data_IF_583831821658
#
_entry.id   IF_583831821658
#
_cell.length_a   1.000
_cell.length_b   1.000
_cell.length_c   1.000
_cell.angle_alpha   90.00
_cell.angle_beta   90.00
_cell.angle_gamma   90.00
#
_symmetry.space_group_name_H-M   'P 1'
#
loop_
_entity.id
_entity.type
_entity.pdbx_description
1 polymer ?
#
# COMPACT_ATOMS: atom_id res chain seq x y z
N UNK A 1 -17.68 28.81 -5.23
CA UNK A 1 -18.41 27.58 -4.56
C UNK A 1 -18.69 26.49 -5.41
N UNK A 2 -18.63 25.50 -5.16
CA UNK A 2 -18.58 24.27 -5.86
C UNK A 2 -20.21 23.83 -6.24
N UNK A 3 -20.75 23.37 -7.13
CA UNK A 3 -22.04 22.67 -7.20
C UNK A 3 -22.79 22.53 -5.86
N UNK A 4 -21.67 21.15 -5.90
CA UNK A 4 -22.28 20.52 -4.53
C UNK A 4 -21.87 21.27 -3.37
N UNK A 5 -21.34 22.35 -2.81
CA UNK A 5 -21.54 22.86 -1.49
C UNK A 5 -23.10 23.77 -1.55
N UNK A 6 -23.66 24.44 -2.47
CA UNK A 6 -24.54 25.23 -3.10
C UNK A 6 -26.00 24.34 -2.69
N UNK A 7 -25.35 23.01 -3.29
CA UNK A 7 -26.74 22.07 -2.98
C UNK A 7 -26.56 21.48 -1.47
N UNK A 8 -25.63 21.50 -1.10
CA UNK A 8 -25.81 20.74 0.64
C UNK A 8 -26.37 22.11 1.46
N UNK A 9 -26.09 23.65 1.44
CA UNK A 9 -26.47 24.38 2.09
C UNK A 9 -27.97 24.31 2.14
N UNK A 10 -28.45 24.40 0.89
CA UNK A 10 -29.77 24.45 -0.06
C UNK A 10 -30.83 23.31 1.20
N UNK A 11 -29.86 22.26 1.11
CA UNK A 11 -30.89 21.07 1.73
C UNK A 11 -30.87 21.55 3.19
N UNK A 12 -29.43 21.79 3.97
CA UNK A 12 -29.89 22.17 5.15
C UNK A 12 -30.30 23.06 5.74
N UNK A 13 -30.29 24.37 4.62
CA UNK A 13 -31.63 25.31 4.99
C UNK A 13 -33.30 25.17 5.21
N UNK A 14 -32.77 24.45 4.31
CA UNK A 14 -34.50 23.71 4.00
C UNK A 14 -35.15 22.90 5.14
N UNK A 15 -34.01 22.16 6.09
CA UNK A 15 -34.10 21.07 7.12
C UNK A 15 -34.57 22.32 8.11
N UNK A 16 -34.10 22.94 7.98
CA UNK A 16 -34.10 24.12 9.58
C UNK A 16 -35.25 24.89 9.32
N UNK A 17 -35.88 25.61 8.13
CA UNK A 17 -36.80 25.70 8.05
C UNK A 17 -38.16 25.13 8.13
N UNK A 18 -38.15 23.91 8.08
CA UNK A 18 -39.08 22.76 8.50
C UNK A 18 -38.82 22.09 9.33
N UNK A 19 -38.36 22.70 10.81
CA UNK A 19 -38.26 22.87 11.89
C UNK A 19 -37.22 21.59 12.54
N UNK A 20 -36.75 20.45 11.38
CA UNK A 20 -36.21 19.55 11.53
C UNK A 20 -35.01 19.27 12.58
N UNK A 21 -33.92 20.81 12.31
CA UNK A 21 -33.05 20.90 12.90
C UNK A 21 -33.11 22.01 14.22
N UNK A 22 -32.25 21.71 15.31
CA UNK A 22 -32.40 22.78 16.53
C UNK A 22 -31.11 23.95 16.05
N UNK A 23 -30.90 24.75 16.75
CA UNK A 23 -30.12 25.99 16.71
C UNK A 23 -28.86 25.65 16.64
N UNK A 24 -28.53 24.82 17.54
CA UNK A 24 -26.99 24.15 17.97
C UNK A 24 -26.63 23.45 16.42
N UNK A 25 -27.35 22.87 16.15
CA UNK A 25 -27.12 21.89 14.88
C UNK A 25 -27.14 22.95 13.68
N UNK A 26 -28.05 24.06 13.50
CA UNK A 26 -27.84 25.10 12.30
C UNK A 26 -26.42 25.64 12.55
N UNK A 27 -26.13 26.32 13.91
CA UNK A 27 -24.95 26.67 13.91
C UNK A 27 -23.46 25.82 13.54
N UNK A 28 -23.14 24.40 14.27
CA UNK A 28 -22.29 23.66 13.60
C UNK A 28 -22.32 23.20 12.13
N UNK A 29 -23.35 23.35 11.25
CA UNK A 29 -23.59 22.98 9.86
C UNK A 29 -23.16 24.30 9.38
N UNK A 30 -23.36 25.06 9.74
CA UNK A 30 -22.44 26.85 9.38
C UNK A 30 -21.37 26.66 9.17
N UNK A 31 -20.84 26.47 10.48
CA UNK A 31 -19.20 26.37 10.64
C UNK A 31 -18.62 25.24 9.88
N UNK A 32 -18.92 24.00 9.53
CA UNK A 32 -18.87 22.80 8.78
C UNK A 32 -18.72 22.65 7.42
N UNK A 33 -19.84 23.92 6.69
CA UNK A 33 -19.71 24.79 5.40
C UNK A 33 -18.97 25.20 5.24
N UNK A 34 -18.74 26.42 6.11
CA UNK A 34 -17.84 27.49 6.02
C UNK A 34 -16.40 26.54 5.99
N UNK A 35 -16.02 25.97 6.95
CA UNK A 35 -14.80 25.28 6.81
C UNK A 35 -14.18 23.89 5.54
N UNK A 36 -15.82 24.51 5.19
CA UNK A 36 -15.36 23.33 3.51
C UNK A 36 -15.20 24.01 2.47
N UNK A 37 -15.18 25.66 2.52
CA UNK A 37 -14.66 26.87 1.58
C UNK A 37 -13.26 26.85 1.78
N UNK A 38 -12.61 26.69 2.72
CA UNK A 38 -11.42 26.75 2.62
C UNK A 38 -10.30 25.12 2.20
N UNK A 39 -11.04 24.38 2.19
CA UNK A 39 -10.18 23.26 1.56
C UNK A 39 -9.50 23.19 0.62
N UNK A 40 -8.01 23.54 0.57
CA UNK A 40 -6.93 24.05 -0.24
C UNK A 40 -7.56 23.39 -1.31
N UNK A 41 -7.25 23.28 -2.52
CA UNK A 41 -7.03 22.58 -3.76
C UNK A 41 -5.82 21.48 -3.39
N UNK A 42 -6.36 19.87 -4.65
CA UNK A 42 -5.81 19.06 -3.96
C UNK A 42 -4.51 19.07 -4.93
N UNK A 43 -3.90 19.91 -5.44
CA UNK A 43 -2.70 20.55 -6.56
C UNK A 43 -1.53 21.49 -5.25
N UNK A 44 -2.76 22.09 -4.64
CA UNK A 44 -1.99 22.91 -3.72
C UNK A 44 -1.37 22.34 -2.52
N UNK A 45 -2.60 20.94 -2.15
CA UNK A 45 -2.19 19.91 -1.43
C UNK A 45 -0.88 19.23 -1.27
N UNK A 46 -0.69 18.93 -2.68
CA UNK A 46 0.54 18.38 -3.35
C UNK A 46 1.65 18.87 -3.56
N UNK A 47 1.46 20.27 -3.82
CA UNK A 47 2.58 21.23 -4.29
C UNK A 47 2.93 21.45 -2.91
N UNK A 48 2.76 21.83 -1.57
CA UNK A 48 2.61 21.56 -0.05
C UNK A 48 3.62 20.62 0.23
N UNK A 49 3.00 18.95 -0.04
CA UNK A 49 3.43 17.87 -0.23
C UNK A 49 4.93 18.08 -0.61
N UNK A 50 5.10 18.37 -1.58
CA UNK A 50 6.72 18.37 -1.94
C UNK A 50 7.52 19.28 -1.92
N UNK A 51 7.05 20.40 -1.27
CA UNK A 51 7.74 21.64 -0.54
C UNK A 51 8.24 20.93 0.55
N UNK A 52 7.43 20.22 1.30
CA UNK A 52 7.88 19.56 2.77
C UNK A 52 8.80 18.65 2.58
N UNK A 53 8.71 17.94 1.68
CA UNK A 53 9.52 16.73 1.02
C UNK A 53 11.01 16.83 0.63
N UNK A 54 11.05 18.39 -0.33
CA UNK A 54 12.34 18.75 -0.83
C UNK A 54 12.78 19.92 0.55
N UNK A 55 12.23 20.33 1.44
CA UNK A 55 12.69 20.80 2.65
C UNK A 55 13.22 19.70 3.53
N UNK A 56 12.73 18.87 3.85
CA UNK A 56 13.24 17.50 4.69
C UNK A 56 14.32 17.32 4.14
N UNK A 57 14.89 16.97 2.67
CA UNK A 57 15.69 16.40 2.18
C UNK A 57 16.77 17.34 2.28
N UNK A 58 16.71 18.66 2.09
CA UNK A 58 17.95 19.83 2.26
C UNK A 58 18.15 20.39 3.61
N UNK A 59 16.88 19.76 4.46
CA UNK A 59 17.54 20.17 6.21
C UNK A 59 18.35 18.84 6.51
N UNK A 60 17.91 17.52 6.09
CA UNK A 60 19.04 16.14 6.43
C UNK A 60 20.33 16.77 5.58
N UNK A 61 20.36 17.21 4.03
CA UNK A 61 21.86 17.04 3.82
C UNK A 61 22.34 18.77 4.35
N UNK A 62 22.07 19.74 4.75
CA UNK A 62 22.55 20.69 5.40
C UNK A 62 22.77 20.36 6.63
N UNK A 63 22.33 19.39 7.47
CA UNK A 63 22.63 18.62 8.74
C UNK A 63 23.68 17.78 8.50
N UNK A 64 23.15 16.98 7.56
CA UNK A 64 25.13 16.33 7.27
C UNK A 64 26.05 16.87 6.75
N UNK A 65 25.96 18.12 6.15
CA UNK A 65 26.92 19.07 5.86
C UNK A 65 28.06 20.14 6.45
N UNK A 66 26.81 20.17 7.76
CA UNK A 66 27.35 20.90 8.83
C UNK A 66 28.08 20.26 9.68
N UNK A 67 27.93 18.91 9.54
CA UNK A 67 28.10 17.93 10.90
C UNK A 67 29.82 17.49 10.62
N UNK A 68 30.04 17.78 9.40
CA UNK A 68 32.20 17.68 8.94
C UNK A 68 32.48 18.63 10.15
N UNK A 69 31.77 19.59 10.73
CA UNK A 69 32.11 20.45 12.04
C UNK A 69 31.80 19.88 13.39
N UNK A 70 31.61 19.21 13.46
CA UNK A 70 30.95 18.85 15.16
C UNK A 70 30.75 17.12 15.46
N UNK A 71 31.78 16.68 16.41
CA UNK A 71 31.91 15.30 16.61
C UNK A 71 30.63 15.13 18.00
N UNK A 72 29.53 13.99 16.96
CA UNK A 72 28.53 13.50 17.99
C UNK A 72 27.42 14.75 18.24
N UNK A 73 26.31 14.31 17.66
CA UNK A 73 24.95 15.20 18.05
C UNK A 73 23.44 15.15 17.67
N UNK A 74 23.91 14.02 15.78
CA UNK A 74 22.84 13.93 15.44
C UNK A 74 21.65 12.95 16.05
N UNK A 75 22.18 11.99 17.53
CA UNK A 75 20.85 11.16 17.57
C UNK A 75 20.33 12.21 18.58
N UNK A 76 20.37 13.47 19.20
CA UNK A 76 20.19 14.65 20.39
C UNK A 76 19.28 15.33 19.19
N UNK A 77 19.89 16.11 17.85
CA UNK A 77 18.86 16.67 17.46
C UNK A 77 17.70 16.13 16.14
N UNK A 78 18.40 14.44 16.66
CA UNK A 78 16.90 13.46 15.71
C UNK A 78 16.21 13.70 16.88
N UNK A 79 16.22 13.55 18.14
CA UNK A 79 15.06 13.25 19.15
C UNK A 79 14.37 14.90 19.28
N UNK A 80 15.03 15.78 18.95
CA UNK A 80 14.69 17.27 19.28
C UNK A 80 13.78 17.35 18.47
N UNK A 81 14.09 17.01 16.92
CA UNK A 81 13.10 17.06 15.66
C UNK A 81 12.25 16.85 16.02
N UNK A 82 12.04 15.03 16.38
CA UNK A 82 10.66 14.35 16.21
C UNK A 82 9.65 14.85 17.63
N UNK A 83 10.54 15.29 18.52
CA UNK A 83 9.61 15.83 19.43
C UNK A 83 9.13 17.10 19.17
N UNK A 84 9.89 17.93 18.78
CA UNK A 84 9.41 19.21 18.22
C UNK A 84 8.20 18.59 17.11
N UNK A 85 8.55 18.21 16.52
CA UNK A 85 7.17 17.42 15.50
C UNK A 85 5.73 17.26 16.17
N UNK A 86 6.13 16.14 16.82
CA UNK A 86 4.95 15.81 17.49
C UNK A 86 3.91 17.14 18.35
N UNK A 87 5.28 17.26 18.99
CA UNK A 87 4.75 18.45 19.70
C UNK A 87 3.63 19.72 19.20
N UNK A 88 3.95 20.17 18.16
CA UNK A 88 3.56 21.34 17.42
C UNK A 88 2.01 20.64 16.05
N UNK A 89 2.41 18.84 16.17
CA UNK A 89 1.68 18.55 15.49
C UNK A 89 0.24 18.47 16.21
N UNK A 90 0.01 17.88 17.68
CA UNK A 90 -0.70 18.27 18.34
C UNK A 90 -1.49 19.17 18.92
N UNK A 91 -1.18 20.64 18.44
CA UNK A 91 -1.36 21.60 18.82
C UNK A 91 -2.30 22.50 17.52
N UNK A 92 -1.75 22.25 16.52
CA UNK A 92 -2.73 22.49 15.08
C UNK A 92 -3.10 21.29 14.31
N UNK A 93 -3.88 22.25 13.42
CA UNK A 93 -4.82 20.96 12.64
C UNK A 93 -4.64 21.86 10.80
N UNK A 94 -3.73 22.84 10.86
CA UNK A 94 -3.27 23.82 9.49
C UNK A 94 -2.54 22.66 8.83
N UNK A 95 -2.77 22.64 7.20
CA UNK A 95 -2.33 21.52 6.48
C UNK A 95 -0.93 21.91 6.30
N UNK A 96 -0.63 23.14 6.94
CA UNK A 96 1.08 23.59 6.85
C UNK A 96 1.76 23.07 7.97
N UNK A 97 1.42 22.68 9.23
CA UNK A 97 2.08 21.91 10.15
C UNK A 97 1.56 20.81 10.29
N UNK A 98 0.90 20.21 9.65
CA UNK A 98 0.84 18.75 9.15
C UNK A 98 2.29 18.34 8.56
N UNK A 99 2.32 19.30 7.26
CA UNK A 99 3.40 18.71 6.07
C UNK A 99 4.67 19.13 7.07
N UNK A 100 4.81 19.93 7.69
CA UNK A 100 6.02 20.35 8.29
C UNK A 100 6.57 19.79 9.36
N UNK A 101 5.33 19.29 10.10
CA UNK A 101 6.05 18.17 11.12
C UNK A 101 5.68 16.68 10.67
N UNK A 102 5.42 16.59 9.26
CA UNK A 102 5.82 15.37 8.84
C UNK A 102 7.16 15.58 8.42
N UNK A 103 7.66 15.93 7.68
CA UNK A 103 9.23 16.96 7.23
C UNK A 103 9.90 16.29 8.53
N UNK A 104 9.79 17.28 9.53
CA UNK A 104 10.96 17.18 10.63
C UNK A 104 10.86 16.28 11.40
N UNK A 105 9.79 15.42 11.31
CA UNK A 105 9.66 13.86 12.06
C UNK A 105 10.92 13.06 10.92
N UNK A 106 10.79 13.19 9.91
CA UNK A 106 11.10 11.93 8.74
C UNK A 106 12.77 12.62 9.02
N UNK A 107 12.82 13.80 8.51
CA UNK A 107 14.53 14.52 9.07
C UNK A 107 14.57 14.05 10.87
N UNK A 108 14.09 14.01 11.60
CA UNK A 108 14.40 13.57 12.70
C UNK A 108 15.08 11.84 12.69
N UNK A 109 13.87 11.25 12.22
CA UNK A 109 14.14 10.02 12.16
C UNK A 109 15.30 9.62 11.72
N UNK A 110 16.06 10.04 10.36
CA UNK A 110 16.81 10.11 9.56
C UNK A 110 18.20 10.19 10.88
N UNK A 111 18.04 11.60 11.55
CA UNK A 111 19.15 11.91 11.94
C UNK A 111 19.67 10.89 13.48
N UNK A 112 18.57 10.37 14.00
CA UNK A 112 18.71 9.56 15.13
C UNK A 112 18.90 8.58 14.65
N UNK A 113 18.58 7.94 13.53
CA UNK A 113 19.44 6.71 13.52
C UNK A 113 20.57 6.68 13.14
N UNK A 114 21.12 7.68 12.36
CA UNK A 114 22.54 7.96 11.89
C UNK A 114 23.30 7.80 13.55
N UNK A 115 22.75 9.15 14.64
CA UNK A 115 23.47 9.23 15.52
C UNK A 115 23.57 8.07 16.52
N UNK A 116 22.85 6.72 16.68
CA UNK A 116 22.50 5.41 16.66
C UNK A 116 23.59 4.49 16.26
N UNK A 117 24.14 4.89 15.24
CA UNK A 117 24.86 3.87 14.58
C UNK A 117 26.46 3.96 15.49
N UNK A 118 26.83 5.44 15.74
CA UNK A 118 27.96 6.13 16.55
C UNK A 118 27.80 4.84 18.20
N UNK A 119 26.82 4.63 18.51
CA UNK A 119 26.60 4.16 19.96
C UNK A 119 26.67 2.57 19.36
N UNK A 120 26.14 2.06 18.05
CA UNK A 120 26.13 0.67 17.62
C UNK A 120 27.28 0.05 17.63
N UNK A 121 28.28 0.81 17.02
CA UNK A 121 29.53 -0.03 16.16
C UNK A 121 29.34 -0.53 15.51
N UNK A 122 28.07 -0.55 14.46
CA UNK A 122 27.60 -1.54 13.10
C UNK A 122 26.56 -0.22 12.61
N UNK A 123 27.43 0.31 11.20
CA UNK A 123 26.61 1.62 10.83
C UNK A 123 25.27 0.98 10.23
N UNK A 124 25.14 -0.17 9.61
CA UNK A 124 24.12 -0.91 9.04
C UNK A 124 22.59 -1.07 10.10
N UNK A 125 23.17 -2.18 11.03
CA UNK A 125 22.22 -2.79 11.65
C UNK A 125 21.89 -1.48 12.53
N UNK A 126 22.44 -0.98 13.66
CA UNK A 126 22.16 0.22 14.09
C UNK A 126 21.10 1.27 13.32
N UNK A 127 21.22 1.67 12.42
CA UNK A 127 20.69 2.60 11.26
C UNK A 127 19.36 1.70 11.52
N UNK A 128 19.31 0.78 10.87
CA UNK A 128 18.01 -0.25 10.22
C UNK A 128 16.89 -0.24 12.00
N UNK A 129 17.66 -0.79 12.62
CA UNK A 129 16.92 -1.22 13.94
C UNK A 129 16.62 0.35 15.17
N UNK A 130 17.29 1.61 14.68
CA UNK A 130 16.63 2.53 15.17
C UNK A 130 15.81 3.10 14.33
N UNK A 131 15.35 2.67 12.82
CA UNK A 131 14.46 3.52 12.11
C UNK A 131 13.05 2.28 12.62
N UNK A 132 13.25 0.96 12.79
CA UNK A 132 12.25 0.03 13.01
C UNK A 132 11.83 0.75 14.29
N UNK A 133 12.69 0.84 15.21
CA UNK A 133 11.92 1.28 16.12
C UNK A 133 11.29 2.80 16.76
N UNK A 134 12.41 3.60 16.21
CA UNK A 134 11.03 4.71 15.86
C UNK A 134 9.94 4.67 15.22
N UNK A 135 10.14 3.69 13.94
CA UNK A 135 8.50 3.85 13.13
C UNK A 135 7.83 3.33 13.98
N UNK A 136 7.63 2.53 14.62
CA UNK A 136 7.10 1.65 15.61
C UNK A 136 6.18 2.68 16.39
N UNK A 137 7.09 3.42 17.35
CA UNK A 137 6.74 4.11 18.04
C UNK A 137 5.97 5.76 17.55
N UNK A 138 6.24 5.98 17.05
CA UNK A 138 5.60 6.93 15.73
C UNK A 138 4.43 6.80 14.96
N UNK A 139 3.54 5.64 14.77
CA UNK A 139 2.87 4.88 14.47
C UNK A 139 1.88 5.18 15.18
N UNK A 140 1.90 4.93 16.26
CA UNK A 140 0.78 5.34 17.24
C UNK A 140 1.22 6.49 18.01
N UNK A 141 1.83 7.31 18.43
CA UNK A 141 2.38 8.62 18.27
C UNK A 141 1.27 10.18 17.63
N UNK A 142 2.32 9.78 16.24
CA UNK A 142 1.57 10.79 15.28
C UNK A 142 -0.12 10.50 14.91
N UNK A 143 -0.89 11.36 15.02
CA UNK A 143 -2.10 11.27 14.49
C UNK A 143 -2.27 11.13 12.80
N UNK A 144 -1.28 11.41 12.00
CA UNK A 144 -1.55 11.77 10.32
C UNK A 144 -1.72 10.30 10.10
N UNK A 145 -2.61 9.98 8.97
CA UNK A 145 -2.24 8.95 8.05
C UNK A 145 -0.92 8.64 7.22
N UNK A 146 -1.09 9.90 6.84
CA UNK A 146 0.43 9.88 5.45
C UNK A 146 1.73 9.08 6.31
N UNK A 147 1.78 9.88 7.27
CA UNK A 147 2.73 9.52 8.44
C UNK A 147 2.68 8.10 8.66
N UNK A 148 2.07 7.46 9.32
CA UNK A 148 1.27 6.39 9.33
C UNK A 148 1.51 5.59 8.32
N UNK A 149 1.09 5.71 7.42
CA UNK A 149 1.50 5.06 6.01
C UNK A 149 3.13 4.13 6.22
N UNK A 150 3.72 5.66 6.17
CA UNK A 150 4.89 5.85 6.05
C UNK A 150 5.73 5.04 7.30
N UNK A 151 5.11 4.93 7.85
CA UNK A 151 6.04 4.24 9.39
C UNK A 151 5.59 2.90 9.51
N UNK A 152 4.55 2.78 8.57
CA UNK A 152 4.32 0.94 8.55
C UNK A 152 5.60 0.52 7.19
N UNK A 153 5.65 1.29 6.21
CA UNK A 153 6.78 1.15 4.94
C UNK A 153 8.30 1.26 5.82
N UNK A 154 8.79 1.99 6.83
CA UNK A 154 9.97 2.52 7.10
C UNK A 154 9.95 0.74 8.05
N UNK A 155 8.92 0.42 8.82
CA UNK A 155 9.55 -0.50 10.14
C UNK A 155 9.58 -2.29 9.23
N UNK A 156 8.36 -1.88 7.87
CA UNK A 156 8.34 -3.50 7.18
C UNK A 156 10.02 -3.63 6.63
N UNK A 157 10.06 -2.71 5.62
CA UNK A 157 11.37 -2.06 5.02
C UNK A 157 12.95 -2.55 5.96
N UNK A 158 12.83 -1.94 7.22
CA UNK A 158 13.71 -2.35 7.75
C UNK A 158 14.12 -3.53 8.63
N UNK A 159 12.84 -4.29 8.84
CA UNK A 159 12.75 -5.63 9.38
C UNK A 159 13.45 -6.16 7.74
N UNK A 160 12.80 -6.10 6.74
CA UNK A 160 13.28 -6.84 5.35
C UNK A 160 15.17 -6.83 5.54
N UNK A 161 15.70 -5.49 5.60
CA UNK A 161 16.63 -4.86 5.63
C UNK A 161 17.55 -5.78 6.93
N UNK A 162 17.36 -5.63 7.85
CA UNK A 162 17.86 -6.39 9.17
C UNK A 162 17.96 -7.71 9.14
N UNK A 163 16.65 -7.90 8.45
CA UNK A 163 17.17 -9.78 8.21
C UNK A 163 18.45 -10.31 6.80
N UNK A 164 18.36 -9.31 6.20
CA UNK A 164 20.14 -9.57 5.26
C UNK A 164 20.96 -8.83 6.23
N UNK A 165 20.82 -7.98 6.79
CA UNK A 165 22.22 -7.94 7.40
C UNK A 165 22.89 -8.71 8.62
N UNK A 166 21.83 -9.61 9.30
CA UNK A 166 22.16 -10.95 10.07
C UNK A 166 22.18 -11.43 9.54
N UNK A 167 22.55 -12.32 8.01
CA UNK A 167 22.57 -12.98 6.91
C UNK A 167 20.78 -14.02 6.98
N UNK A 168 19.99 -13.77 7.77
CA UNK A 168 18.65 -14.72 7.32
C UNK A 168 17.74 -14.30 6.29
N UNK A 169 18.74 -14.70 5.41
CA UNK A 169 18.01 -14.21 3.78
C UNK A 169 17.14 -15.61 3.30
N UNK A 170 17.40 -16.55 4.16
CA UNK A 170 15.89 -16.87 3.83
C UNK A 170 14.90 -17.20 4.70
N UNK A 171 14.66 -16.06 5.20
CA UNK A 171 13.38 -15.49 5.53
C UNK A 171 13.11 -14.13 4.52
N UNK A 172 13.65 -13.70 4.29
CA UNK A 172 13.42 -12.18 3.28
C UNK A 172 11.86 -12.98 2.35
N UNK A 173 12.07 -13.73 1.32
CA UNK A 173 10.75 -14.98 0.63
C UNK A 173 9.52 -14.73 1.02
N UNK A 174 9.50 -14.49 2.41
CA UNK A 174 8.21 -14.85 3.58
C UNK A 174 7.28 -13.54 3.80
N UNK A 175 8.60 -12.37 3.57
CA UNK A 175 7.87 -11.12 4.17
C UNK A 175 6.19 -10.67 3.35
N UNK A 176 6.73 -10.68 1.87
CA UNK A 176 5.19 -10.46 0.81
C UNK A 176 4.20 -11.28 1.29
N UNK A 177 4.32 -12.26 1.02
CA UNK A 177 2.89 -13.55 1.85
C UNK A 177 2.81 -13.15 3.29
N UNK A 178 3.52 -12.75 3.85
CA UNK A 178 3.25 -12.34 5.31
C UNK A 178 2.08 -11.29 5.27
N UNK A 179 2.52 -10.13 4.38
CA UNK A 179 2.21 -9.06 4.71
C UNK A 179 0.72 -8.90 3.88
N UNK A 180 0.82 -9.66 2.65
CA UNK A 180 -0.61 -9.91 1.64
C UNK A 180 -1.76 -10.48 2.56
N UNK A 181 -1.25 -11.66 3.69
CA UNK A 181 -1.71 -12.44 4.28
C UNK A 181 -2.47 -11.83 5.79
N UNK A 182 -1.45 -10.84 6.33
CA UNK A 182 -2.19 -10.24 7.35
C UNK A 182 -3.15 -8.76 6.81
N UNK A 183 -2.40 -8.56 5.66
CA UNK A 183 -3.81 -7.28 4.56
C UNK A 183 -4.90 -7.67 4.42
N UNK A 184 -5.23 -8.81 3.78
CA UNK A 184 -6.13 -10.05 4.02
C UNK A 184 -6.92 -10.10 5.19
N UNK A 185 -6.24 -10.47 5.92
CA UNK A 185 -6.72 -10.78 7.29
C UNK A 185 -7.80 -9.27 8.04
N UNK A 186 -7.14 -8.39 7.74
CA UNK A 186 -7.08 -7.15 8.88
C UNK A 186 -8.55 -6.60 7.89
N UNK A 187 -8.71 -6.83 6.66
CA UNK A 187 -9.38 -6.36 5.41
C UNK A 187 -11.05 -6.99 5.81
N UNK A 188 -11.00 -8.46 6.04
CA UNK A 188 -12.29 -9.55 6.22
C UNK A 188 -12.30 -9.12 7.75
N UNK A 189 -11.84 -8.59 8.69
CA UNK A 189 -12.17 -8.03 9.96
C UNK A 189 -12.16 -6.60 10.51
N UNK A 190 -12.29 -5.79 9.08
CA UNK A 190 -12.74 -4.46 8.93
C UNK A 190 -13.75 -3.53 10.42
N UNK A 191 -14.91 -4.69 9.81
CA UNK A 191 -16.39 -4.54 10.22
C UNK A 191 -16.38 -4.08 11.62
N UNK A 192 -15.50 -5.38 12.33
CA UNK A 192 -15.26 -5.28 13.40
C UNK A 192 -14.24 -4.06 14.31
N UNK A 193 -12.87 -4.13 13.40
CA UNK A 193 -11.74 -3.36 14.02
C UNK A 193 -12.24 -2.12 13.60
N UNK A 194 -12.57 -1.43 13.03
CA UNK A 194 -13.48 0.08 12.62
C UNK A 194 -13.95 0.64 13.72
N UNK A 195 -15.10 -0.09 14.33
CA UNK A 195 -15.70 -0.57 15.54
C UNK A 195 -14.48 0.00 16.58
N UNK A 196 -13.85 -0.33 16.88
CA UNK A 196 -13.03 -0.68 17.75
C UNK A 196 -12.45 0.75 18.01
N UNK A 197 -11.62 0.68 19.37
CA UNK A 197 -10.72 2.23 19.85
C UNK A 197 -9.70 2.26 18.82
N UNK A 198 -9.20 1.03 17.67
CA UNK A 198 -8.15 1.29 17.11
C UNK A 198 -8.92 1.72 15.61
N UNK A 199 -10.26 1.87 15.04
CA UNK A 199 -10.63 2.65 14.05
C UNK A 199 -9.15 3.29 13.67
N UNK A 200 -9.08 4.00 13.69
CA UNK A 200 -8.10 5.49 13.07
C UNK A 200 -6.86 4.49 12.77
N UNK A 201 -6.12 3.87 13.27
CA UNK A 201 -5.17 2.75 13.27
C UNK A 201 -5.37 1.81 11.98
N UNK A 202 -6.43 1.26 11.41
CA UNK A 202 -6.49 0.07 11.05
C UNK A 202 -6.66 0.84 9.55
N UNK A 203 -6.82 1.59 9.06
CA UNK A 203 -6.83 2.34 7.48
C UNK A 203 -5.17 2.38 7.14
N UNK A 204 -5.32 3.37 7.46
CA UNK A 204 -3.10 2.99 7.62
C UNK A 204 -2.26 1.88 7.65
N UNK A 205 -2.09 1.22 8.42
CA UNK A 205 -1.85 -0.12 8.59
C UNK A 205 -2.29 -1.04 6.89
N UNK A 206 -3.31 -1.14 6.77
CA UNK A 206 -3.75 -1.91 5.73
C UNK A 206 -2.84 -1.19 4.27
N UNK A 207 -2.97 0.10 4.45
CA UNK A 207 -2.30 1.05 3.18
C UNK A 207 -1.13 0.79 3.01
N UNK A 208 -0.22 0.78 4.57
CA UNK A 208 1.30 0.65 4.50
C UNK A 208 1.65 -1.01 4.30
N UNK A 209 0.57 -1.93 4.97
CA UNK A 209 1.19 -3.48 4.63
C UNK A 209 0.94 -3.90 2.81
N UNK A 210 -0.46 -2.91 2.10
CA UNK A 210 -0.23 -3.20 0.93
C UNK A 210 1.10 -2.37 0.01
N UNK A 211 1.59 -1.53 0.58
CA UNK A 211 2.60 -0.84 -0.30
C UNK A 211 3.88 -1.78 0.25
N UNK A 212 4.05 -2.06 1.58
CA UNK A 212 5.31 -3.15 2.22
C UNK A 212 5.32 -4.38 1.35
N UNK A 213 4.01 -5.07 0.97
CA UNK A 213 3.97 -6.39 0.32
C UNK A 213 4.35 -6.58 -0.92
N UNK A 214 3.72 -5.14 -2.12
CA UNK A 214 4.27 -5.02 -3.13
C UNK A 214 5.66 -4.40 -3.38
N UNK A 215 6.13 -3.43 -2.40
CA UNK A 215 7.56 -3.31 -2.43
C UNK A 215 8.45 -4.49 -1.82
N UNK A 216 8.41 -5.30 -1.01
CA UNK A 216 9.02 -6.46 -0.74
C UNK A 216 9.63 -7.32 -1.60
N UNK A 217 8.33 -7.60 -2.79
CA UNK A 217 7.76 -8.63 -4.28
C UNK A 217 8.47 -7.45 -4.92
N UNK A 218 9.14 -6.31 -5.46
CA UNK A 218 9.28 -5.64 -6.14
C UNK A 218 11.07 -5.85 -5.76
N UNK A 219 11.52 -6.53 -4.75
CA UNK A 219 13.03 -6.67 -4.26
C UNK A 219 12.97 -8.46 -5.51
N UNK A 220 12.03 -9.20 -5.23
CA UNK A 220 12.23 -10.27 -6.18
C UNK A 220 12.25 -10.15 -7.24
N UNK A 221 12.35 -8.80 -8.52
CA UNK A 221 12.27 -8.41 -9.47
C UNK A 221 13.33 -7.70 -9.70
N UNK A 222 14.32 -7.74 -8.85
CA UNK A 222 15.39 -6.78 -8.87
C UNK A 222 16.67 -7.73 -9.08
N UNK A 223 16.42 -8.82 -8.71
CA UNK A 223 17.13 -10.05 -9.41
C UNK A 223 17.25 -10.11 -10.97
N UNK A 224 15.92 -9.72 -11.72
CA UNK A 224 15.79 -9.92 -13.51
C UNK A 224 16.92 -8.96 -13.70
N UNK A 225 16.93 -7.79 -13.41
CA UNK A 225 17.92 -6.59 -14.29
C UNK A 225 19.47 -7.00 -13.86
N UNK A 226 19.92 -7.69 -14.93
CA UNK A 226 21.14 -7.97 -14.97
C UNK A 226 21.97 -6.40 -15.11
N UNK A 227 21.76 -5.42 -14.74
CA UNK A 227 22.81 -4.13 -14.40
C UNK A 227 22.68 -4.22 -13.21
N UNK A 228 21.88 -4.15 -12.32
CA UNK A 228 22.39 -4.04 -11.11
C UNK A 228 22.97 -5.37 -9.93
N UNK A 229 23.60 -5.94 -10.45
CA UNK A 229 25.01 -6.42 -9.88
C UNK A 229 24.98 -8.42 -9.89
N UNK A 230 25.72 -8.93 -10.04
CA UNK A 230 25.94 -10.20 -10.14
C UNK A 230 26.19 -10.62 -8.07
N UNK A 231 26.19 -9.37 -7.24
CA UNK A 231 26.97 -9.47 -5.64
C UNK A 231 25.89 -10.06 -4.94
N UNK A 232 24.66 -9.47 -5.24
CA UNK A 232 23.80 -9.05 -4.08
C UNK A 232 22.16 -9.78 -4.34
N UNK A 233 22.95 -10.83 -3.84
CA UNK A 233 21.51 -11.74 -3.84
C UNK A 233 20.48 -11.53 -2.32
N UNK A 234 19.66 -10.17 -2.64
CA UNK A 234 19.24 -9.80 -1.72
C UNK A 234 17.37 -10.74 -1.85
N UNK A 235 16.94 -11.18 -2.56
CA UNK A 235 15.46 -11.83 -2.35
C UNK A 235 16.04 -13.60 -2.93
N UNK A 236 16.80 -14.43 -2.34
CA UNK A 236 16.74 -16.02 -2.76
C UNK A 236 15.27 -16.74 -2.62
N UNK A 237 15.36 -17.53 -3.47
CA UNK A 237 14.25 -18.11 -4.12
C UNK A 237 13.16 -18.06 -3.59
N UNK A 238 12.50 -17.05 -4.97
CA UNK A 238 11.65 -16.38 -5.22
C UNK A 238 9.62 -17.33 -5.23
N UNK A 239 10.21 -18.94 -5.36
CA UNK A 239 9.42 -19.40 -5.55
C UNK A 239 8.75 -19.49 -3.85
N UNK A 240 9.29 -19.53 -2.99
CA UNK A 240 9.16 -19.43 -2.00
C UNK A 240 7.47 -18.44 -1.42
N UNK A 241 7.70 -17.62 -2.08
CA UNK A 241 6.90 -16.33 -2.29
C UNK A 241 5.60 -16.55 -2.63
N UNK A 242 5.71 -17.49 -3.91
CA UNK A 242 4.86 -18.07 -4.97
C UNK A 242 3.81 -18.91 -4.17
N UNK A 243 4.51 -19.94 -3.49
CA UNK A 243 3.60 -20.95 -2.46
C UNK A 243 2.60 -20.24 -1.72
N UNK A 244 3.83 -19.32 -0.87
CA UNK A 244 2.85 -18.63 -0.02
C UNK A 244 1.52 -17.73 -0.69
N UNK A 245 1.87 -16.52 -1.50
CA UNK A 245 0.87 -16.13 -2.69
C UNK A 245 -0.37 -17.35 -3.04
N UNK A 246 0.14 -18.15 -3.67
CA UNK A 246 -0.39 -19.02 -4.37
C UNK A 246 -2.12 -19.57 -3.60
N UNK A 247 -1.11 -19.84 -2.19
CA UNK A 247 -2.15 -20.44 -1.16
C UNK A 247 -3.02 -19.41 -0.69
N UNK A 248 -2.85 -18.11 -0.86
CA UNK A 248 -3.62 -17.10 -0.48
C UNK A 248 -4.40 -16.72 -1.69
N UNK A 249 -3.87 -16.86 -2.66
CA UNK A 249 -4.56 -16.58 -4.03
C UNK A 249 -6.22 -17.67 -4.21
N UNK A 250 -5.57 -19.20 -3.98
CA UNK A 250 -6.34 -19.88 -3.71
C UNK A 250 -7.97 -19.45 -2.57
N UNK A 251 -7.27 -19.69 -1.59
CA UNK A 251 -7.89 -18.94 -0.36
C UNK A 251 -8.86 -17.50 -0.72
N UNK A 252 -8.29 -16.42 -1.52
CA UNK A 252 -9.43 -15.53 -1.82
C UNK A 252 -10.44 -16.11 -3.38
N UNK A 253 -9.88 -16.44 -4.05
CA UNK A 253 -10.99 -17.59 -4.39
C UNK A 253 -12.22 -18.56 -4.02
N UNK A 254 -11.79 -18.56 -2.52
CA UNK A 254 -12.77 -19.56 -2.09
C UNK A 254 -13.85 -18.84 -1.37
N UNK A 255 -13.46 -17.65 -1.01
CA UNK A 255 -13.86 -16.67 -0.73
C UNK A 255 -15.46 -15.39 -1.64
N UNK A 256 -14.30 -15.55 -2.73
CA UNK A 256 -15.23 -14.56 -4.00
C UNK A 256 -16.29 -15.36 -4.61
N UNK A 257 -16.14 -16.66 -4.88
CA UNK A 257 -16.61 -17.62 -5.99
C UNK A 257 -18.16 -17.71 -5.88
N UNK A 258 -18.30 -18.15 -4.29
CA UNK A 258 -19.79 -18.16 -3.97
C UNK A 258 -20.63 -16.99 -4.07
N UNK A 259 -20.38 -15.97 -4.01
CA UNK A 259 -20.92 -14.77 -4.28
C UNK A 259 -20.99 -14.51 -5.59
N UNK A 260 -20.12 -14.79 -6.20
CA UNK A 260 -19.91 -14.73 -8.04
C UNK A 260 -20.37 -15.37 -8.68
N UNK A 261 -20.70 -16.48 -8.26
CA UNK A 261 -21.18 -17.58 -9.07
C UNK A 261 -22.04 -18.52 -8.47
N UNK A 262 -22.77 -18.51 -7.86
CA UNK A 262 -23.66 -19.19 -6.63
C UNK A 262 -24.35 -20.48 -7.38
N UNK A 263 -24.82 -19.77 -8.78
CA UNK A 263 -25.77 -20.59 -9.17
C UNK A 263 -24.98 -21.78 -9.99
N UNK A 264 -23.24 -21.30 -10.54
CA UNK A 264 -22.84 -22.32 -11.27
C UNK A 264 -22.71 -24.06 -10.38
N UNK A 265 -22.68 -24.73 -11.07
CA UNK A 265 -23.01 -26.58 -10.17
C UNK A 265 -21.02 -26.43 -10.46
N UNK A 266 -20.68 -27.33 -9.66
CA UNK A 266 -19.38 -27.93 -9.24
C UNK A 266 -18.41 -27.77 -10.72
N UNK A 267 -19.18 -28.01 -12.03
CA UNK A 267 -17.84 -27.88 -13.00
C UNK A 267 -17.01 -26.67 -13.48
N UNK A 268 -17.94 -25.79 -12.73
CA UNK A 268 -17.41 -24.22 -13.05
C UNK A 268 -16.61 -23.96 -12.03
N UNK A 269 -17.19 -24.64 -10.54
CA UNK A 269 -15.91 -24.03 -9.39
C UNK A 269 -14.50 -25.02 -9.63
N UNK A 270 -14.72 -26.02 -10.59
CA UNK A 270 -13.24 -27.04 -10.93
C UNK A 270 -12.62 -26.42 -11.76
N UNK A 271 -13.22 -26.16 -12.80
CA UNK A 271 -12.21 -25.16 -13.77
C UNK A 271 -11.89 -23.45 -13.33
N UNK A 272 -12.54 -23.06 -12.43
CA UNK A 272 -12.11 -21.57 -11.84
C UNK A 272 -10.43 -21.69 -11.35
N UNK A 273 -10.94 -22.90 -10.20
CA UNK A 273 -9.66 -22.99 -9.01
C UNK A 273 -8.40 -24.17 -10.27
N UNK A 274 -9.05 -24.95 -11.46
CA UNK A 274 -7.58 -25.54 -12.92
C UNK A 274 -7.26 -24.07 -13.21
N UNK A 275 -7.93 -22.64 -13.51
CA UNK A 275 -7.43 -21.55 -13.78
C UNK A 275 -6.49 -21.38 -12.94
N UNK A 276 -7.11 -20.82 -12.30
CA UNK A 276 -6.04 -20.33 -10.74
C UNK A 276 -4.64 -20.97 -10.70
N UNK A 277 -4.94 -22.28 -10.40
CA UNK A 277 -3.58 -23.36 -10.39
C UNK A 277 -2.44 -23.05 -11.90
N UNK A 278 -3.56 -23.02 -12.57
CA UNK A 278 -2.84 -22.64 -14.26
C UNK A 278 -1.62 -21.12 -13.57
N UNK A 279 -2.70 -20.46 -13.50
CA UNK A 279 -1.72 -19.08 -13.32
C UNK A 279 -0.66 -19.23 -11.79
N UNK A 280 -0.72 -19.78 -11.21
CA UNK A 280 0.11 -20.02 -10.14
C UNK A 280 1.45 -20.93 -10.69
N UNK A 281 1.32 -21.97 -11.01
CA UNK A 281 1.84 -22.04 -11.93
C UNK A 281 3.09 -21.73 -13.27
N UNK A 282 1.91 -20.60 -13.55
CA UNK A 282 2.47 -19.45 -14.65
C UNK A 282 3.42 -18.44 -13.97
N UNK A 283 2.73 -18.16 -12.87
CA UNK A 283 3.71 -17.27 -12.05
C UNK A 283 5.06 -17.69 -11.38
N UNK A 284 5.22 -18.72 -11.50
CA UNK A 284 6.30 -19.65 -10.24
C UNK A 284 7.93 -18.84 -10.50
N UNK A 285 7.94 -18.05 -10.97
CA UNK A 285 9.42 -16.84 -11.09
C UNK A 285 8.95 -15.64 -10.84
N UNK A 286 7.47 -15.30 -10.56
CA UNK A 286 6.74 -14.09 -10.58
C UNK A 286 6.04 -13.78 -9.74
N UNK A 287 6.27 -14.27 -8.45
CA UNK A 287 5.37 -13.93 -6.83
C UNK A 287 4.20 -12.34 -7.21
N UNK A 288 5.36 -11.37 -7.94
CA UNK A 288 4.28 -10.02 -7.81
C UNK A 288 3.29 -10.38 -8.36
N UNK A 289 2.87 -11.20 -9.36
CA UNK A 289 1.87 -11.37 -10.69
C UNK A 289 0.83 -11.57 -9.06
N UNK A 290 1.18 -12.95 -8.67
CA UNK A 290 -0.50 -13.46 -7.46
C UNK A 290 -0.72 -12.23 -6.58
N UNK A 291 0.32 -11.39 -6.00
CA UNK A 291 0.09 -10.52 -5.32
C UNK A 291 -0.95 -9.38 -5.74
N UNK A 292 -0.45 -8.99 -7.17
CA UNK A 292 -1.16 -7.95 -7.72
C UNK A 292 -2.62 -8.59 -8.01
N UNK A 293 -2.85 -9.72 -8.58
CA UNK A 293 -3.90 -10.51 -8.67
C UNK A 293 -4.93 -10.50 -7.28
N UNK A 294 -4.07 -11.13 -6.19
CA UNK A 294 -4.84 -10.93 -4.59
C UNK A 294 -5.40 -9.44 -4.37
N UNK A 295 -4.83 -8.37 -4.77
CA UNK A 295 -5.17 -7.07 -4.38
C UNK A 295 -6.49 -6.96 -5.23
N UNK A 296 -6.69 -7.19 -6.64
CA UNK A 296 -7.94 -6.93 -7.32
C UNK A 296 -8.38 -7.42 -6.63
N UNK A 297 -8.86 -9.30 -6.72
CA UNK A 297 -10.23 -9.57 -6.04
C UNK A 297 -10.00 -9.35 -4.88
N UNK A 298 -9.36 -8.67 -3.88
CA UNK A 298 -9.52 -7.85 -2.47
C UNK A 298 -10.28 -6.76 -2.29
N UNK A 299 -9.88 -5.69 -3.92
CA UNK A 299 -10.68 -4.93 -4.14
C UNK A 299 -11.68 -4.82 -4.91
N UNK A 300 -12.10 -5.83 -5.35
CA UNK A 300 -13.31 -6.09 -6.18
C UNK A 300 -14.68 -6.79 -5.04
N UNK A 301 -14.06 -7.54 -4.37
CA UNK A 301 -14.89 -8.26 -3.25
C UNK A 301 -15.60 -6.99 -2.21
N UNK A 302 -14.71 -6.04 -2.11
CA UNK A 302 -15.43 -5.24 -1.48
C UNK A 302 -15.93 -3.51 -2.17
N UNK A 303 -15.51 -3.51 -3.07
CA UNK A 303 -15.94 -2.21 -3.94
C UNK A 303 -14.82 -1.31 -3.59
N UNK A 304 -13.41 -1.11 -3.46
CA UNK A 304 -12.38 -0.45 -3.53
C UNK A 304 -11.74 -0.14 -4.62
N UNK A 305 -12.27 0.77 -5.13
CA UNK A 305 -11.71 1.13 -6.55
C UNK A 305 -9.89 1.33 -6.39
N UNK A 306 -9.54 2.14 -5.20
CA UNK A 306 -8.25 2.85 -4.83
C UNK A 306 -7.62 0.99 -5.15
N UNK A 307 -7.92 -0.19 -4.23
CA UNK A 307 -7.06 -1.34 -4.40
C UNK A 307 -7.11 -2.21 -5.48
N UNK A 308 -8.05 -2.27 -6.79
CA UNK A 308 -8.45 -2.41 -8.50
C UNK A 308 -7.01 -2.09 -8.70
N UNK A 309 -7.41 -0.54 -8.54
CA UNK A 309 -6.48 0.29 -9.31
C UNK A 309 -5.01 -0.01 -9.15
N UNK A 310 -4.78 0.05 -7.54
CA UNK A 310 -3.56 -0.21 -7.28
C UNK A 310 -2.81 -1.98 -7.77
N UNK A 311 -3.54 -2.74 -7.68
CA UNK A 311 -3.59 -4.20 -8.50
C UNK A 311 -3.24 -4.06 -9.71
N UNK A 312 -3.95 -3.76 -10.60
CA UNK A 312 -3.74 -3.15 -11.96
C UNK A 312 -2.55 -2.66 -12.27
N UNK A 313 -2.34 -1.80 -11.31
CA UNK A 313 -1.21 -1.03 -12.13
C UNK A 313 -0.19 -1.33 -11.37
N UNK A 314 0.07 -2.22 -10.10
CA UNK A 314 1.58 -3.50 -9.69
C UNK A 314 1.12 -4.28 -10.58
N UNK A 315 0.52 -4.86 -11.10
CA UNK A 315 0.51 -5.93 -12.32
C UNK A 315 1.17 -6.04 -13.05
N UNK A 316 0.81 -4.57 -13.53
CA UNK A 316 1.68 -3.67 -15.31
C UNK A 316 3.28 -4.07 -14.70
N UNK A 317 3.26 -3.15 -13.67
CA UNK A 317 4.84 -3.20 -13.47
C UNK A 317 5.36 -4.19 -12.99
N UNK A 318 4.82 -5.65 -12.55
CA UNK A 318 5.72 -6.99 -12.48
C UNK A 318 5.38 -7.18 -13.68
N UNK A 319 4.41 -7.65 -14.80
CA UNK A 319 4.73 -7.82 -16.23
C UNK A 319 6.24 -7.34 -16.93
N UNK A 320 6.26 -5.77 -16.24
CA UNK A 320 6.76 -4.68 -17.20
C UNK A 320 8.72 -5.59 -16.56
N UNK A 321 8.53 -5.68 -15.02
CA UNK A 321 9.82 -6.06 -14.71
C UNK A 321 10.08 -7.56 -15.31
N UNK A 322 8.83 -8.45 -15.54
CA UNK A 322 9.15 -9.95 -15.85
C UNK A 322 9.76 -10.01 -16.76
N UNK A 323 9.01 -9.24 -17.91
CA UNK A 323 9.61 -9.05 -19.38
C UNK A 323 10.91 -8.40 -19.66
N UNK A 324 11.25 -7.53 -18.99
CA UNK A 324 12.37 -6.74 -19.58
C UNK A 324 13.34 -7.78 -18.79
N UNK A 325 13.65 -8.32 -17.33
CA UNK A 325 14.79 -8.97 -16.71
C UNK A 325 14.68 -10.12 -17.57
N UNK A 326 14.10 -11.07 -18.35
CA UNK A 326 14.57 -12.28 -18.80
C UNK A 326 15.23 -11.64 -20.25
N UNK A 327 16.47 -12.41 -20.09
CA UNK A 327 17.72 -12.39 -21.17
C UNK A 327 16.78 -13.25 -22.23
N UNK A 328 15.73 -12.65 -23.51
CA UNK A 328 15.62 -13.33 -24.03
C UNK A 328 15.32 -12.59 -25.56
N UNK A 329 15.50 -12.67 -26.11
CA UNK A 329 15.43 -11.82 -27.62
C UNK A 329 14.29 -11.08 -28.21
N UNK A 330 14.15 -10.49 -28.83
CA UNK A 330 13.14 -9.31 -28.55
C UNK A 330 11.71 -10.14 -29.67
N UNK A 331 12.11 -10.93 -30.26
CA UNK A 331 11.58 -12.10 -31.03
C UNK A 331 10.25 -13.06 -29.80
N UNK A 332 11.66 -14.07 -29.35
CA UNK A 332 11.06 -14.68 -28.61
C UNK A 332 10.18 -13.53 -27.13
N UNK A 333 9.98 -12.58 -26.56
CA UNK A 333 9.38 -11.81 -26.34
C UNK A 333 7.80 -11.32 -27.33
N UNK A 334 8.16 -11.11 -28.35
CA UNK A 334 6.73 -10.78 -29.22
C UNK A 334 6.00 -12.51 -28.81
N UNK A 335 6.56 -13.37 -29.28
CA UNK A 335 5.71 -14.53 -29.48
C UNK A 335 5.49 -15.16 -28.39
N UNK A 336 5.78 -14.81 -26.97
CA UNK A 336 5.27 -14.74 -26.11
C UNK A 336 4.32 -14.57 -26.13
N UNK A 337 4.55 -12.61 -25.94
CA UNK A 337 3.23 -11.71 -25.89
C UNK A 337 2.08 -12.49 -26.80
N UNK A 338 2.31 -12.90 -27.49
CA UNK A 338 1.00 -13.02 -28.46
C UNK A 338 0.35 -14.84 -28.41
N UNK A 339 0.90 -15.51 -27.78
CA UNK A 339 0.64 -16.32 -27.22
C UNK A 339 -0.03 -16.60 -26.09
N UNK A 340 0.56 -15.51 -25.08
CA UNK A 340 -0.01 -15.31 -24.15
C UNK A 340 -1.52 -14.87 -23.85
N UNK A 341 -1.53 -13.64 -25.23
CA UNK A 341 -2.91 -13.13 -25.90
C UNK A 341 -4.07 -14.32 -26.10
N UNK A 342 -3.45 -14.91 -26.98
CA UNK A 342 -4.38 -16.66 -27.73
C UNK A 342 -5.12 -16.83 -26.80
N UNK A 343 -3.63 -17.53 -25.55
CA UNK A 343 -4.47 -18.07 -24.40
C UNK A 343 -5.24 -17.66 -23.23
N UNK A 344 -5.49 -16.15 -23.11
CA UNK A 344 -6.60 -15.42 -22.20
C UNK A 344 -7.43 -15.31 -22.87
N UNK A 345 -7.81 -15.23 -24.55
CA UNK A 345 -8.64 -15.23 -25.13
C UNK A 345 -9.18 -16.08 -25.09
N UNK A 346 -8.66 -17.63 -25.50
CA UNK A 346 -9.54 -18.75 -25.46
C UNK A 346 -10.09 -19.25 -23.83
N UNK A 347 -9.39 -18.90 -22.91
CA UNK A 347 -9.97 -19.04 -21.35
C UNK A 347 -10.90 -17.98 -21.05
N UNK A 348 -11.12 -17.01 -21.52
CA UNK A 348 -12.36 -16.01 -21.85
C UNK A 348 -13.34 -16.35 -22.39
N UNK A 349 -13.07 -17.05 -23.50
CA UNK A 349 -14.00 -17.84 -24.81
C UNK A 349 -14.98 -18.82 -23.46
N UNK A 350 -13.77 -19.69 -22.92
CA UNK A 350 -14.05 -21.26 -22.93
C UNK A 350 -14.86 -20.89 -21.41
N UNK A 351 -14.69 -19.89 -20.31
CA UNK A 351 -15.65 -19.05 -19.38
C UNK A 351 -17.00 -18.60 -19.41
N UNK A 352 -16.84 -17.99 -20.82
CA UNK A 352 -18.33 -17.13 -21.25
C UNK A 352 -19.01 -18.34 -21.55
N UNK A 353 -18.55 -19.63 -22.28
CA UNK A 353 -19.60 -20.78 -22.78
C UNK A 353 -20.17 -21.55 -21.45
N UNK A 354 -19.19 -21.80 -20.45
CA UNK A 354 -19.20 -22.34 -19.04
C UNK A 354 -19.91 -21.62 -18.30
N UNK A 355 -20.14 -21.06 -18.09
CA UNK A 355 -20.23 -19.82 -17.20
C UNK A 355 -21.85 -18.95 -17.51
N UNK A 356 -21.76 -19.30 -19.44
CA UNK A 356 -22.80 -18.87 -19.51
C UNK A 356 -25.12 -19.30 -18.60
N UNK A 357 -25.21 -18.10 -17.94
CA UNK A 357 -26.41 -18.45 -16.89
C UNK A 357 -27.61 -19.13 -18.08
N UNK A 358 -28.27 -20.32 -17.30
CA UNK A 358 -29.33 -20.37 -17.75
C UNK A 358 -30.39 -19.65 -17.76
N UNK A 359 -30.74 -18.53 -18.26
CA UNK A 359 -31.60 -17.30 -17.29
C UNK A 359 -32.75 -16.51 -18.58
N UNK A 360 -32.07 -16.45 -19.71
CA UNK A 360 -32.56 -14.98 -20.47
C UNK A 360 -33.37 -15.80 -21.42
N UNK A 361 -33.83 -16.65 -21.78
CA UNK A 361 -34.98 -17.25 -22.83
C UNK A 361 -36.84 -17.55 -22.18
N UNK A 362 -37.02 -16.37 -21.42
CA UNK A 362 -38.16 -16.36 -20.74
C UNK A 362 -38.63 -14.83 -21.18
N UNK A 363 -39.34 -14.62 -22.17
CA UNK A 363 -39.69 -13.07 -22.28
C UNK A 363 -40.39 -12.29 -23.73
N UNK A 364 -40.64 -13.48 -24.71
CA UNK A 364 -40.64 -12.41 -26.24
C UNK A 364 -41.31 -13.86 -26.56
N UNK A 365 -42.59 -14.23 -26.23
CA UNK A 365 -44.44 -14.77 -27.11
C UNK A 365 -45.08 -14.86 -26.14
N UNK A 366 -46.51 -13.68 -26.25
CA UNK A 366 -47.29 -13.57 -26.25
C UNK A 366 -47.83 -11.93 -26.29
#
# INVERSE_FOLDING_TARGET
>A
MSPSQATLRRIFDRLHDEGLTGEREAGAASDYLESRSFIAPWYIRTMVGFGAWLASLLLIGFIAGFSIAMEGGYAIIGILFITGAVFFRHQSNSDFVVQSSLAVSLAGQALFAWGFTDVTGNEVKGFLAAVASMSLLLFFILPDRIHRVLMVLFFTGSLIGLTYAWDWNALVPLYGPVFAALLVYLYQQRGVLLASRFGKLVQPLVNGLLLSAFGALLLSTIYVLPELGDELNYYPRPWISTIGLGVLFLYMGSLVWPELVSDAGKPAMVLLYALMLAVIAGAWNAPGLLLAMIVVMLGASAGHRTFIGAGIAFLAVFIAAYFYGIEMTMLTKSITLVATGSVVLLARWLILKVVDVPGSDGGRHA
#
